data_IF_061288463942
#
_entry.id   IF_061288463942
#
_cell.length_a   1.000
_cell.length_b   1.000
_cell.length_c   1.000
_cell.angle_alpha   90.00
_cell.angle_beta   90.00
_cell.angle_gamma   90.00
#
_symmetry.space_group_name_H-M   'P 1'
#
loop_
_entity.id
_entity.type
_entity.pdbx_description
1 polymer ?
#
# COMPACT_ATOMS: atom_id res chain seq x y z
N UNK A 1 10.30 -10.23 15.98
CA UNK A 1 10.94 -9.11 15.55
C UNK A 1 10.59 -7.61 15.17
N UNK A 2 11.11 -6.78 16.38
CA UNK A 2 10.48 -5.34 16.44
C UNK A 2 10.78 -4.63 14.72
N UNK A 3 9.81 -3.57 14.74
CA UNK A 3 9.95 -2.68 13.44
C UNK A 3 11.52 -1.80 13.78
N UNK A 4 11.48 -1.45 14.62
CA UNK A 4 12.68 -0.96 15.97
C UNK A 4 14.13 -2.01 15.26
N UNK A 5 13.96 -3.31 15.29
CA UNK A 5 15.30 -4.11 14.88
C UNK A 5 15.48 -3.61 13.51
N UNK A 6 14.59 -3.96 12.50
CA UNK A 6 14.51 -3.38 11.05
C UNK A 6 15.59 -2.52 11.02
N UNK A 7 15.04 -1.24 11.24
CA UNK A 7 15.47 0.28 11.35
C UNK A 7 17.05 0.56 11.50
N UNK A 8 17.41 -0.69 13.06
CA UNK A 8 18.65 -0.46 12.97
C UNK A 8 19.80 -1.52 12.45
N UNK A 9 18.99 -2.46 11.73
CA UNK A 9 19.58 -3.24 10.57
C UNK A 9 20.16 -2.32 9.74
N UNK A 10 18.90 -1.58 9.18
CA UNK A 10 19.39 -0.49 7.84
C UNK A 10 20.26 0.32 8.11
N UNK A 11 20.28 1.33 9.59
CA UNK A 11 20.60 2.28 9.39
C UNK A 11 22.36 1.21 9.35
N UNK A 12 22.62 0.25 10.41
CA UNK A 12 24.00 -0.75 10.34
C UNK A 12 24.28 -0.64 9.16
N UNK A 13 23.93 -1.15 8.10
CA UNK A 13 24.12 -1.25 6.97
C UNK A 13 24.69 -0.16 6.27
N UNK A 14 23.98 0.85 6.21
CA UNK A 14 24.20 2.06 5.59
C UNK A 14 25.48 2.86 6.01
N UNK A 15 26.20 2.70 7.27
CA UNK A 15 26.86 3.01 7.99
C UNK A 15 28.15 2.18 8.09
N UNK A 16 27.75 0.72 7.70
CA UNK A 16 29.10 0.41 7.12
C UNK A 16 29.34 0.23 5.88
N UNK A 17 28.89 0.29 4.70
CA UNK A 17 28.96 0.77 3.51
C UNK A 17 29.74 2.19 3.45
N UNK A 18 29.32 2.70 3.89
CA UNK A 18 29.71 4.19 4.22
C UNK A 18 31.35 4.14 4.55
N UNK A 19 31.54 3.36 5.60
CA UNK A 19 33.18 3.42 6.40
C UNK A 19 34.05 2.73 5.29
N UNK A 20 33.39 1.67 4.65
CA UNK A 20 34.08 0.38 3.73
C UNK A 20 34.30 1.33 2.44
N UNK A 21 33.41 2.24 1.80
CA UNK A 21 33.62 2.95 0.40
C UNK A 21 34.78 4.08 0.46
N UNK A 22 34.87 4.67 1.93
CA UNK A 22 36.39 5.22 2.06
C UNK A 22 35.95 6.47 1.12
N UNK A 23 37.34 7.07 0.11
CA UNK A 23 37.09 8.33 -0.59
C UNK A 23 35.98 8.33 -1.26
N UNK A 24 35.21 7.27 -1.65
CA UNK A 24 33.86 7.18 -2.48
C UNK A 24 32.45 7.43 -1.79
N UNK A 25 32.57 7.36 -0.56
CA UNK A 25 31.33 7.69 0.73
C UNK A 25 30.95 9.03 -0.10
N UNK A 26 31.34 10.06 -0.08
CA UNK A 26 31.06 11.29 -0.64
C UNK A 26 30.25 11.46 -2.06
N UNK A 27 30.42 10.01 -2.91
CA UNK A 27 29.94 10.74 -4.64
C UNK A 27 28.78 9.10 -4.01
N UNK A 28 28.81 8.39 -3.39
CA UNK A 28 27.48 7.66 -2.57
C UNK A 28 26.42 8.55 -2.50
N UNK A 29 26.48 9.31 -1.41
CA UNK A 29 25.87 10.51 -0.61
C UNK A 29 25.06 11.11 -1.58
N UNK A 30 26.01 11.89 -2.82
CA UNK A 30 25.48 12.43 -3.85
C UNK A 30 24.01 11.43 -4.52
N UNK A 31 24.72 10.41 -4.67
CA UNK A 31 23.84 9.71 -5.43
C UNK A 31 22.14 8.80 -4.86
N UNK A 32 22.09 9.41 -3.49
CA UNK A 32 21.12 9.43 -2.92
C UNK A 32 19.68 10.48 -3.23
N UNK A 33 18.63 9.87 -3.55
CA UNK A 33 17.53 10.53 -4.16
C UNK A 33 16.61 11.46 -2.71
N UNK A 34 17.61 12.25 -2.29
CA UNK A 34 17.15 13.09 -1.27
C UNK A 34 15.62 13.51 -1.62
N UNK A 35 15.04 13.82 -2.75
CA UNK A 35 13.90 14.60 -2.88
C UNK A 35 12.70 13.19 -2.78
N UNK A 36 13.11 11.48 -2.88
CA UNK A 36 12.19 10.74 -2.30
C UNK A 36 11.99 10.76 -0.76
N UNK A 37 13.32 10.91 -0.02
CA UNK A 37 13.41 11.38 1.12
C UNK A 37 12.57 12.00 1.77
N UNK A 38 13.10 13.26 1.74
CA UNK A 38 12.33 14.65 1.84
C UNK A 38 10.36 13.94 2.00
N UNK A 39 10.27 13.33 0.53
CA UNK A 39 8.93 13.08 0.26
C UNK A 39 8.24 12.43 1.37
N UNK A 40 8.61 11.03 1.76
CA UNK A 40 8.51 10.16 2.79
C UNK A 40 8.39 10.92 4.63
N UNK A 41 9.79 11.74 4.66
CA UNK A 41 9.12 12.48 5.72
C UNK A 41 8.01 13.52 5.79
N UNK A 42 7.99 14.15 4.99
CA UNK A 42 6.69 15.04 4.53
C UNK A 42 5.87 14.44 4.56
N UNK A 43 5.50 13.00 4.14
CA UNK A 43 4.33 12.18 4.20
C UNK A 43 3.81 11.94 5.61
N UNK A 44 5.01 11.59 6.20
CA UNK A 44 4.64 10.84 7.91
C UNK A 44 4.12 12.06 8.71
N UNK A 45 4.96 12.93 8.40
CA UNK A 45 4.58 14.34 9.00
C UNK A 45 3.34 14.94 9.31
N UNK A 46 2.89 14.68 7.47
CA UNK A 46 1.09 14.74 7.42
C UNK A 46 0.14 13.86 8.10
N UNK A 47 0.57 12.69 7.22
CA UNK A 47 -0.23 11.59 8.39
C UNK A 47 -0.07 11.32 10.21
N UNK A 48 1.22 11.91 10.83
CA UNK A 48 0.85 11.94 11.93
C UNK A 48 -0.09 12.90 12.50
N UNK A 49 0.03 14.26 11.85
CA UNK A 49 -0.67 15.47 12.20
C UNK A 49 -2.46 15.04 11.71
N UNK A 50 -3.32 14.40 11.02
CA UNK A 50 -3.92 13.62 10.81
C UNK A 50 -4.56 12.57 11.43
N UNK A 51 -3.32 12.09 12.49
CA UNK A 51 -3.83 10.66 13.38
C UNK A 51 -4.00 12.02 14.52
N UNK A 52 -3.24 13.27 15.05
CA UNK A 52 -3.54 13.72 16.03
C UNK A 52 -4.52 14.60 15.63
N UNK A 53 -5.43 14.80 14.82
CA UNK A 53 -6.84 15.51 14.39
C UNK A 53 -8.07 14.76 14.88
N UNK A 54 -7.98 13.22 14.87
CA UNK A 54 -8.83 12.64 14.89
C UNK A 54 -9.30 12.25 13.39
N UNK A 55 -9.16 13.02 12.05
CA UNK A 55 -9.69 12.61 10.99
C UNK A 55 -9.55 11.12 11.26
N UNK A 56 -8.53 10.64 10.76
CA UNK A 56 -8.52 8.84 10.85
C UNK A 56 -9.34 8.16 11.61
N UNK A 57 -9.91 8.49 12.54
CA UNK A 57 -11.17 7.81 13.31
C UNK A 57 -12.25 8.09 12.76
N UNK A 58 -12.59 9.46 12.47
CA UNK A 58 -13.77 9.61 11.48
C UNK A 58 -13.90 8.66 10.41
N UNK A 59 -12.94 8.79 9.21
CA UNK A 59 -12.82 7.88 8.76
C UNK A 59 -13.25 6.13 8.48
N UNK A 60 -12.33 5.80 9.59
CA UNK A 60 -12.67 4.83 9.87
C UNK A 60 -14.08 4.36 11.06
N UNK A 61 -14.44 5.62 11.36
CA UNK A 61 -16.25 5.05 11.68
C UNK A 61 -17.27 4.92 10.65
N UNK A 62 -16.58 6.11 9.45
CA UNK A 62 -17.74 6.19 8.37
C UNK A 62 -17.59 4.79 7.83
N UNK A 63 -16.70 3.98 7.51
CA UNK A 63 -16.45 2.62 7.16
C UNK A 63 -16.91 1.70 7.39
N UNK A 64 -16.98 1.71 8.77
CA UNK A 64 -17.58 1.20 10.07
C UNK A 64 -19.44 1.11 9.76
N UNK A 65 -19.90 2.19 9.66
CA UNK A 65 -21.28 2.72 10.02
C UNK A 65 -21.82 2.26 8.26
N UNK A 66 -20.99 2.13 7.22
CA UNK A 66 -21.11 1.99 5.72
C UNK A 66 -21.66 0.40 5.55
N UNK A 67 -20.55 -0.11 6.32
CA UNK A 67 -20.40 -1.67 6.34
C UNK A 67 -21.65 -2.27 7.32
N UNK A 68 -21.92 -1.77 8.01
CA UNK A 68 -22.55 -1.83 9.06
C UNK A 68 -22.14 -3.24 10.35
N UNK A 69 -20.69 -2.84 10.35
CA UNK A 69 -20.45 -4.04 11.28
C UNK A 69 -20.15 -5.23 10.27
N UNK A 70 -20.58 -5.67 9.22
CA UNK A 70 -20.46 -6.81 8.34
C UNK A 70 -18.82 -6.76 7.96
N UNK A 71 -18.01 -7.59 8.33
CA UNK A 71 -16.79 -7.84 8.04
C UNK A 71 -16.62 -7.97 6.64
N UNK A 72 -17.22 -8.73 5.87
CA UNK A 72 -17.04 -8.80 4.44
C UNK A 72 -17.45 -7.26 3.57
N UNK A 73 -18.50 -6.80 4.09
CA UNK A 73 -18.62 -5.19 3.50
C UNK A 73 -17.57 -4.36 3.83
N UNK A 74 -16.80 -4.30 4.90
CA UNK A 74 -15.25 -4.00 5.40
C UNK A 74 -14.54 -4.43 4.05
N UNK A 75 -13.73 -5.99 3.93
CA UNK A 75 -13.13 -6.19 3.19
C UNK A 75 -13.04 -5.58 1.60
N UNK A 76 -14.62 -5.92 1.67
CA UNK A 76 -14.69 -4.88 -0.11
C UNK A 76 -14.47 -3.72 -0.36
N UNK A 77 -14.84 -2.58 0.92
CA UNK A 77 -15.02 -1.52 0.89
C UNK A 77 -13.47 -1.07 0.50
N UNK A 78 -12.67 -1.71 1.69
CA UNK A 78 -11.00 -1.33 1.96
C UNK A 78 -10.00 -2.00 1.08
N UNK A 79 -10.77 -3.09 -0.14
CA UNK A 79 -9.79 -3.64 -1.52
C UNK A 79 -10.05 -2.32 -2.48
N UNK A 80 -11.40 -2.13 -2.76
CA UNK A 80 -12.00 -1.65 -3.73
C UNK A 80 -11.60 -0.23 -4.17
N UNK A 81 -11.70 0.44 -2.45
CA UNK A 81 -11.43 2.27 -2.36
C UNK A 81 -9.68 2.18 -2.13
N UNK A 82 -9.18 1.29 -1.97
CA UNK A 82 -7.56 0.78 -2.11
C UNK A 82 -7.24 0.74 -3.37
N UNK A 83 -7.25 0.13 -4.02
CA UNK A 83 -7.22 -0.20 -5.84
C UNK A 83 -7.50 0.87 -6.63
N UNK A 84 -8.72 1.44 -6.54
CA UNK A 84 -9.01 2.86 -7.18
C UNK A 84 -8.26 4.28 -6.92
N UNK A 85 -8.34 4.22 -5.59
CA UNK A 85 -7.16 5.14 -5.32
C UNK A 85 -5.86 5.11 -5.45
N UNK A 86 -5.15 3.75 -5.13
CA UNK A 86 -3.72 3.40 -5.83
C UNK A 86 -3.24 3.39 -7.71
N UNK A 87 -4.83 2.87 -8.36
CA UNK A 87 -5.02 3.32 -9.95
C UNK A 87 -3.96 4.72 -9.62
N UNK A 88 -4.09 5.70 -9.37
CA UNK A 88 -3.90 7.40 -9.62
C UNK A 88 -3.17 7.66 -8.25
N UNK A 89 -2.84 7.28 -7.38
CA UNK A 89 -1.32 7.25 -6.75
C UNK A 89 -0.64 6.12 -6.29
N UNK A 90 0.81 6.50 -6.01
CA UNK A 90 1.81 5.12 -5.78
C UNK A 90 0.79 4.64 -4.73
N UNK A 91 0.89 3.62 -4.81
CA UNK A 91 0.62 2.30 -3.97
C UNK A 91 1.48 2.38 -2.36
N UNK A 92 3.01 2.91 -1.95
CA UNK A 92 3.55 3.36 -0.63
C UNK A 92 2.80 4.31 0.35
N UNK A 93 2.99 5.25 -0.68
CA UNK A 93 1.99 6.76 0.34
C UNK A 93 1.13 6.09 0.28
N UNK A 94 -0.03 5.93 -0.43
CA UNK A 94 -1.37 5.60 -0.43
C UNK A 94 -1.01 4.32 0.77
N UNK A 95 -0.69 3.38 0.89
CA UNK A 95 -0.65 2.12 1.89
C UNK A 95 -0.10 3.08 3.75
N UNK A 96 1.06 3.75 3.51
CA UNK A 96 1.16 4.62 4.79
C UNK A 96 0.42 5.45 5.69
N UNK A 97 -0.71 5.70 4.42
CA UNK A 97 -1.72 6.73 4.65
C UNK A 97 -2.91 5.77 5.33
N UNK A 98 -3.32 5.04 5.02
CA UNK A 98 -4.25 4.09 5.06
C UNK A 98 -4.15 3.09 6.26
N UNK A 99 -2.41 2.71 6.71
CA UNK A 99 -2.42 1.78 8.12
C UNK A 99 -3.18 2.34 9.35
N UNK A 100 -3.26 3.42 9.57
CA UNK A 100 -3.44 4.18 11.10
C UNK A 100 -5.14 3.56 10.84
N UNK A 101 -5.58 4.41 9.72
CA UNK A 101 -7.26 3.98 9.49
C UNK A 101 -7.60 2.66 9.54
N UNK A 102 -7.31 1.94 9.16
CA UNK A 102 -7.13 0.60 9.25
C UNK A 102 -7.08 -0.32 11.15
N UNK A 103 -6.06 0.29 11.51
CA UNK A 103 -5.85 -0.25 12.69
C UNK A 103 -7.13 0.44 13.63
N UNK A 104 -7.15 1.51 13.60
CA UNK A 104 -8.51 2.80 14.62
C UNK A 104 -9.69 1.75 13.93
N UNK A 105 -10.25 1.00 12.76
CA UNK A 105 -11.41 0.30 11.88
C UNK A 105 -11.02 -0.49 12.76
N UNK A 106 -10.15 -1.65 12.60
CA UNK A 106 -10.23 -2.94 13.68
C UNK A 106 -10.25 -3.01 15.17
N UNK A 107 -9.82 -1.81 15.69
CA UNK A 107 -9.81 -1.54 17.36
C UNK A 107 -11.24 -1.27 17.40
N UNK A 108 -11.77 -0.47 16.56
CA UNK A 108 -13.21 -0.29 16.96
C UNK A 108 -14.73 -1.16 16.25
N UNK A 109 -14.20 -2.10 15.72
CA UNK A 109 -14.98 -3.14 15.43
C UNK A 109 -14.72 -4.76 15.74
N UNK A 110 -13.88 -4.66 17.05
CA UNK A 110 -13.22 -5.89 17.35
C UNK A 110 -12.54 -7.03 16.54
N UNK A 111 -12.25 -6.55 15.04
CA UNK A 111 -11.33 -7.88 14.29
C UNK A 111 -10.32 -7.65 13.79
N UNK A 112 -9.49 -8.59 13.57
CA UNK A 112 -8.45 -8.71 13.47
C UNK A 112 -7.71 -8.09 12.35
N UNK A 113 -6.76 -7.20 12.98
CA UNK A 113 -6.13 -6.05 12.07
C UNK A 113 -5.43 -6.66 10.82
N UNK A 114 -4.88 -8.04 10.92
CA UNK A 114 -4.59 -8.93 9.81
C UNK A 114 -5.38 -9.05 8.31
N UNK A 115 -6.74 -9.09 8.48
CA UNK A 115 -7.20 -8.85 7.74
C UNK A 115 -7.23 -8.08 7.12
N UNK A 116 -7.90 -7.01 7.21
CA UNK A 116 -8.31 -5.33 6.86
C UNK A 116 -6.96 -4.90 6.32
N UNK A 117 -5.47 -5.31 6.84
CA UNK A 117 -3.81 -5.41 6.38
C UNK A 117 -4.05 -6.16 4.54
N UNK A 118 -4.71 -7.47 4.67
CA UNK A 118 -4.31 -7.89 3.45
C UNK A 118 -5.42 -7.65 2.44
N UNK A 119 -6.67 -6.75 2.82
CA UNK A 119 -7.39 -6.41 2.14
C UNK A 119 -6.66 -5.19 1.47
N UNK A 120 -6.29 -4.10 2.22
CA UNK A 120 -5.68 -2.85 1.89
C UNK A 120 -4.49 -3.18 1.24
N UNK A 121 -3.52 -4.36 0.93
CA UNK A 121 -1.86 -4.44 0.43
C UNK A 121 -2.74 -4.96 -0.62
N UNK A 122 -3.79 -5.75 -1.22
CA UNK A 122 -4.04 -6.56 -1.84
C UNK A 122 -4.72 -5.22 -3.11
N UNK A 123 -5.09 -4.78 -2.32
CA UNK A 123 -5.89 -3.87 -3.24
C UNK A 123 -5.42 -2.70 -3.32
N UNK A 124 -3.86 -1.85 -2.59
CA UNK A 124 -3.40 -1.52 -3.40
C UNK A 124 -2.25 -2.01 -4.29
N UNK A 125 -1.73 -3.05 -4.29
CA UNK A 125 -0.66 -3.12 -4.82
C UNK A 125 -1.05 -3.51 -6.36
N UNK A 126 -2.12 -4.30 -6.33
CA UNK A 126 -3.10 -4.95 -7.53
C UNK A 126 -3.14 -3.78 -8.02
N UNK A 127 -4.29 -2.52 -7.71
CA UNK A 127 -4.80 -1.31 -8.24
C UNK A 127 -3.83 -0.20 -8.88
N UNK A 128 -2.93 -0.33 -8.37
CA UNK A 128 -1.52 0.29 -8.99
C UNK A 128 -1.58 -0.52 -10.45
N UNK A 129 -1.84 -1.17 -10.76
CA UNK A 129 -1.47 -2.07 -12.09
C UNK A 129 -2.47 -1.25 -13.10
N UNK A 130 -3.42 -0.84 -12.80
CA UNK A 130 -4.68 -0.57 -13.70
C UNK A 130 -4.09 0.78 -14.39
N UNK A 131 -3.21 2.03 -13.97
CA UNK A 131 -3.08 2.78 -15.08
C UNK A 131 -1.31 3.16 -14.83
N UNK A 132 -1.03 3.83 -15.89
CA UNK A 132 1.06 4.12 -15.74
C UNK A 132 1.23 4.70 -15.16
N UNK A 133 1.10 5.39 -14.15
CA UNK A 133 0.92 6.32 -13.22
C UNK A 133 0.56 5.70 -11.54
N UNK A 134 -0.08 5.15 -12.10
CA UNK A 134 -0.67 4.01 -10.29
C UNK A 134 0.68 3.32 -9.28
N UNK A 135 1.93 3.19 -10.36
CA UNK A 135 2.76 2.32 -9.03
C UNK A 135 4.12 3.17 -10.08
N UNK A 136 5.39 3.01 -9.37
CA UNK A 136 6.55 3.91 -10.10
C UNK A 136 7.32 2.65 -10.83
N UNK A 137 7.38 1.38 -10.80
CA UNK A 137 7.72 0.36 -11.43
C UNK A 137 7.13 0.33 -12.93
N UNK A 138 5.68 1.14 -13.65
CA UNK A 138 5.15 1.28 -14.32
C UNK A 138 5.34 2.22 -15.40
N UNK A 139 5.73 3.92 -14.58
CA UNK A 139 6.57 4.63 -15.57
C UNK A 139 7.99 4.36 -15.32
N UNK A 140 8.28 3.56 -15.17
CA UNK A 140 9.83 3.31 -15.59
C UNK A 140 10.15 2.08 -16.57
N UNK A 141 8.87 1.56 -16.58
CA UNK A 141 8.85 0.01 -17.26
C UNK A 141 7.97 0.89 -18.87
N UNK A 142 7.26 1.68 -18.74
CA UNK A 142 6.65 2.75 -19.83
C UNK A 142 8.13 3.35 -20.59
N UNK A 143 8.84 4.08 -19.93
CA UNK A 143 9.71 5.10 -20.22
C UNK A 143 10.83 4.11 -20.97
N UNK A 144 11.14 3.07 -20.51
CA UNK A 144 12.07 2.09 -20.41
C UNK A 144 11.84 1.26 -22.32
N UNK A 145 10.75 0.94 -22.29
CA UNK A 145 10.13 0.74 -24.03
C UNK A 145 9.67 1.74 -24.90
N UNK A 146 9.50 2.76 -24.44
CA UNK A 146 10.19 3.99 -25.25
C UNK A 146 10.92 4.52 -25.38
N UNK A 147 12.72 4.13 -24.73
CA UNK A 147 13.69 4.11 -25.29
C UNK A 147 14.39 3.08 -26.54
N UNK A 148 13.39 1.88 -25.89
CA UNK A 148 13.54 0.72 -27.18
C UNK A 148 12.69 0.83 -28.21
N UNK A 149 12.20 2.36 -28.73
CA UNK A 149 11.46 2.45 -29.76
C UNK A 149 10.39 1.65 -29.85
N UNK A 150 9.81 1.26 -28.89
CA UNK A 150 7.98 0.73 -28.43
C UNK A 150 7.17 2.06 -27.96
N UNK A 151 6.44 2.80 -28.00
CA UNK A 151 5.57 3.66 -27.17
C UNK A 151 4.33 3.29 -26.55
N UNK A 152 4.02 3.50 -25.79
CA UNK A 152 3.37 2.53 -24.96
C UNK A 152 2.40 3.86 -24.87
N UNK A 153 0.85 4.04 -25.54
CA UNK A 153 0.16 5.46 -25.37
C UNK A 153 -0.57 5.03 -24.11
N UNK A 154 -1.02 6.13 -23.36
CA UNK A 154 -1.68 5.62 -21.82
C UNK A 154 -3.12 5.28 -22.38
N UNK A 155 -3.94 5.00 -22.89
CA UNK A 155 -5.32 5.05 -23.29
C UNK A 155 -5.21 3.19 -24.02
N UNK A 156 -3.94 2.69 -24.32
CA UNK A 156 -3.64 1.61 -24.82
C UNK A 156 -3.25 0.63 -23.86
N UNK A 157 -2.32 1.51 -22.58
CA UNK A 157 -2.52 0.47 -21.11
C UNK A 157 -3.05 0.34 -20.99
N UNK A 158 -4.51 1.83 -20.22
CA UNK A 158 -5.27 1.07 -19.12
C UNK A 158 -6.66 0.87 -20.16
N UNK A 159 -6.38 0.22 -21.30
CA UNK A 159 -7.79 -0.59 -21.91
C UNK A 159 -7.23 -2.24 -21.89
N UNK A 160 -5.88 -2.20 -21.74
CA UNK A 160 -5.29 -4.07 -21.60
C UNK A 160 -4.88 -4.01 -20.36
N UNK A 161 -4.84 -3.38 -18.99
CA UNK A 161 -4.39 -3.39 -17.71
C UNK A 161 -5.48 -3.03 -17.04
N UNK A 162 -6.59 -2.25 -16.79
CA UNK A 162 -7.65 -2.01 -16.50
C UNK A 162 -8.12 -3.22 -16.12
N UNK A 163 -9.01 -3.79 -17.34
CA UNK A 163 -10.28 -5.29 -17.24
C UNK A 163 -8.97 -6.76 -16.07
N UNK A 164 -7.55 -6.47 -16.50
CA UNK A 164 -6.99 -7.52 -15.77
C UNK A 164 -6.66 -7.07 -14.07
N UNK A 165 -6.98 -5.73 -13.89
CA UNK A 165 -7.13 -5.45 -12.50
C UNK A 165 -8.00 -5.37 -12.17
N UNK A 166 -9.15 -5.20 -12.11
CA UNK A 166 -10.32 -5.83 -11.92
C UNK A 166 -10.64 -7.21 -11.74
N UNK A 167 -10.39 -8.21 -12.19
CA UNK A 167 -10.55 -9.38 -12.64
C UNK A 167 -9.34 -9.79 -11.45
N UNK A 168 -8.28 -9.91 -11.01
CA UNK A 168 -7.22 -10.29 -10.38
C UNK A 168 -7.68 -9.42 -8.55
N UNK A 169 -8.48 -8.29 -8.53
CA UNK A 169 -8.90 -7.88 -7.58
C UNK A 169 -10.02 -8.44 -7.20
N UNK A 170 -11.00 -8.77 -7.66
CA UNK A 170 -11.90 -9.69 -7.32
C UNK A 170 -11.74 -10.66 -7.05
N UNK A 171 -11.16 -11.50 -7.90
CA UNK A 171 -9.86 -13.15 -7.36
C UNK A 171 -9.84 -12.95 -5.75
N UNK A 172 -8.77 -11.67 -6.15
CA UNK A 172 -7.90 -11.53 -4.37
C UNK A 172 -9.14 -11.56 -3.41
N UNK A 173 -10.26 -10.35 -3.52
CA UNK A 173 -11.54 -10.61 -2.42
C UNK A 173 -11.97 -12.26 -2.21
N UNK A 174 -12.08 -12.37 -3.34
CA UNK A 174 -12.65 -14.22 -3.07
C UNK A 174 -12.01 -14.83 -2.50
N UNK A 175 -10.14 -14.99 -2.58
CA UNK A 175 -9.36 -15.67 -2.08
C UNK A 175 -9.48 -14.92 -0.43
N UNK A 176 -9.49 -14.02 0.04
CA UNK A 176 -9.74 -13.86 1.10
C UNK A 176 -11.08 -13.63 1.89
N UNK A 177 -11.95 -13.90 1.08
CA UNK A 177 -13.56 -14.56 1.78
C UNK A 177 -13.49 -16.23 1.90
N UNK A 178 -12.60 -16.83 1.03
CA UNK A 178 -12.69 -18.08 1.03
C UNK A 178 -11.68 -18.55 2.19
N UNK A 179 -11.01 -17.90 2.76
CA UNK A 179 -9.60 -18.21 3.74
C UNK A 179 -10.21 -17.85 4.87
N UNK A 180 -11.17 -16.62 4.85
CA UNK A 180 -11.74 -16.09 6.16
C UNK A 180 -12.99 -17.01 6.87
N UNK A 181 -13.87 -17.52 6.05
CA UNK A 181 -15.35 -19.04 5.77
C UNK A 181 -14.22 -19.89 6.31
N UNK A 182 -13.30 -20.59 5.76
CA UNK A 182 -12.93 -21.38 6.01
C UNK A 182 -12.31 -21.36 7.57
N UNK A 183 -11.53 -20.26 7.91
CA UNK A 183 -10.98 -20.27 8.94
C UNK A 183 -12.03 -20.10 9.82
N UNK A 184 -13.26 -19.54 9.83
CA UNK A 184 -14.38 -19.07 10.55
C UNK A 184 -15.12 -20.60 11.08
N UNK A 185 -14.91 -21.49 10.18
CA UNK A 185 -15.61 -23.06 10.20
C UNK A 185 -14.76 -23.70 11.04
N UNK A 186 -13.61 -23.86 11.09
CA UNK A 186 -12.50 -24.16 11.63
C UNK A 186 -12.13 -24.12 12.81
N UNK A 187 -12.20 -22.97 13.43
CA UNK A 187 -12.32 -22.20 14.71
C UNK A 187 -13.67 -22.15 15.64
N UNK A 188 -14.44 -22.59 15.05
CA UNK A 188 -15.98 -22.61 15.68
C UNK A 188 -15.79 -23.76 16.75
N UNK A 189 -15.71 -23.39 18.43
CA UNK A 189 -15.27 -24.46 19.04
C UNK A 189 -16.96 -25.02 19.58
N UNK A 190 -16.91 -26.07 19.44
CA UNK A 190 -17.96 -27.15 19.57
C UNK A 190 -18.33 -27.32 21.16
#
# INVERSE_FOLDING_TARGET
>A
MCIRDRSCIGVFIAAVTLITSGKDALDLLKKVDYKTLLFFVGLFVVVGGLEQTGILTILAGFIGKVSGGNLMVMIAIIIWVSAIASAFIDNIPFAATMIPVIDSLAAAQGVDISILAWALAMGTDIGGSATPIGASANVVGIATAAKSGHMIKWGKYCKAMAPATILVVLVSMLMIYARYLYCLLYTSPS
#
